data_IF_471072870044
#
_entry.id   IF_471072870044
#
_cell.length_a   1.000
_cell.length_b   1.000
_cell.length_c   1.000
_cell.angle_alpha   90.00
_cell.angle_beta   90.00
_cell.angle_gamma   90.00
#
_symmetry.space_group_name_H-M   'P 1'
#
loop_
_entity.id
_entity.type
_entity.pdbx_description
1 polymer ?
#
# COMPACT_ATOMS: atom_id res chain seq x y z
N UNK A 1 -10.22 6.19 35.05
CA UNK A 1 -8.60 5.49 34.83
C UNK A 1 -8.20 5.19 33.35
N UNK A 2 -7.36 5.33 32.58
CA UNK A 2 -7.19 4.98 31.41
C UNK A 2 -6.43 3.42 31.24
N UNK A 3 -7.36 2.58 30.34
CA UNK A 3 -6.84 1.39 29.92
C UNK A 3 -5.55 1.05 29.10
N UNK A 4 -4.35 1.59 29.72
CA UNK A 4 -3.42 1.06 28.87
C UNK A 4 -2.89 -0.09 28.62
N UNK A 5 -2.24 -0.29 27.13
CA UNK A 5 -1.77 -1.51 27.13
C UNK A 5 -0.27 -1.97 27.77
N UNK A 6 0.21 -2.93 28.32
CA UNK A 6 1.16 -3.26 29.12
C UNK A 6 2.23 -3.21 27.68
N UNK A 7 3.78 -3.24 28.41
CA UNK A 7 4.75 -3.56 27.27
C UNK A 7 5.06 -4.49 26.64
N UNK A 8 4.37 -5.81 26.96
CA UNK A 8 4.34 -6.76 26.58
C UNK A 8 3.19 -7.31 25.54
N UNK A 9 2.26 -5.83 25.53
CA UNK A 9 1.42 -6.12 24.11
C UNK A 9 1.80 -5.18 23.17
N UNK A 10 2.28 -3.96 23.42
CA UNK A 10 2.96 -2.68 22.54
C UNK A 10 4.28 -3.89 21.76
N UNK A 11 4.86 -4.53 22.28
CA UNK A 11 5.96 -5.19 21.69
C UNK A 11 5.43 -6.00 20.71
N UNK A 12 4.74 -7.04 21.13
CA UNK A 12 3.38 -8.29 20.56
C UNK A 12 3.23 -7.50 19.02
N UNK A 13 2.07 -6.17 19.63
CA UNK A 13 1.74 -5.47 18.35
C UNK A 13 2.69 -5.02 17.71
N UNK A 14 4.01 -4.40 17.75
CA UNK A 14 5.19 -3.81 16.76
C UNK A 14 5.89 -5.42 15.89
N UNK A 15 5.88 -6.06 17.05
CA UNK A 15 6.58 -7.43 16.22
C UNK A 15 5.45 -8.34 15.08
N UNK A 16 4.76 -8.61 15.22
CA UNK A 16 3.64 -9.10 13.85
C UNK A 16 3.62 -8.08 13.03
N UNK A 17 4.26 -6.74 12.99
CA UNK A 17 3.89 -6.20 11.80
C UNK A 17 5.37 -5.65 11.09
N UNK A 18 6.32 -6.53 12.05
CA UNK A 18 7.63 -6.02 11.58
C UNK A 18 8.11 -4.42 12.04
N UNK A 19 7.23 -4.28 12.81
CA UNK A 19 7.69 -2.85 13.25
C UNK A 19 7.32 -1.62 12.23
N UNK A 20 6.57 -1.94 11.40
CA UNK A 20 5.69 -1.34 10.11
C UNK A 20 4.23 -0.77 10.75
N UNK A 21 4.08 0.71 10.27
CA UNK A 21 2.89 1.26 10.02
C UNK A 21 1.76 0.22 9.90
N UNK A 22 0.53 -0.02 10.33
CA UNK A 22 -0.50 -0.52 9.47
C UNK A 22 -1.22 -0.31 8.97
N UNK A 23 -1.53 0.94 9.06
CA UNK A 23 -2.00 1.53 7.79
C UNK A 23 -1.69 1.10 6.26
N UNK A 24 -2.32 0.55 5.60
CA UNK A 24 -1.73 -0.46 4.45
C UNK A 24 -1.42 0.68 3.35
N UNK A 25 -2.11 2.15 3.55
CA UNK A 25 -1.30 3.12 2.37
C UNK A 25 -0.14 3.65 3.12
N UNK A 26 0.33 3.48 3.92
CA UNK A 26 1.77 4.11 4.77
C UNK A 26 2.82 3.54 4.88
N UNK A 27 2.71 2.02 5.55
CA UNK A 27 3.49 1.07 5.40
C UNK A 27 5.19 1.55 6.28
N UNK A 28 5.16 2.38 6.24
CA UNK A 28 6.39 3.05 7.15
C UNK A 28 6.86 2.35 8.33
N UNK A 29 7.98 2.27 7.83
CA UNK A 29 9.09 1.62 9.28
C UNK A 29 8.82 2.43 10.18
N UNK A 30 8.66 2.06 11.65
CA UNK A 30 8.63 2.83 12.69
C UNK A 30 10.02 2.83 13.98
N UNK A 31 10.85 2.00 13.46
CA UNK A 31 11.59 1.61 14.29
C UNK A 31 13.34 1.35 13.45
N UNK A 32 14.18 1.85 14.23
CA UNK A 32 15.36 2.12 13.35
C UNK A 32 16.79 2.05 14.25
N UNK A 33 17.96 2.28 13.72
CA UNK A 33 19.29 2.73 14.09
C UNK A 33 18.96 3.93 14.88
N UNK A 34 19.41 4.95 16.07
CA UNK A 34 19.72 5.97 16.08
C UNK A 34 21.43 6.17 16.01
N UNK A 35 22.15 7.48 15.94
CA UNK A 35 23.13 7.81 15.91
C UNK A 35 24.20 7.01 16.27
N UNK A 36 24.24 7.14 18.18
CA UNK A 36 24.89 6.39 18.83
C UNK A 36 24.48 5.00 18.88
N UNK A 37 25.38 3.77 18.66
CA UNK A 37 25.21 2.32 18.64
C UNK A 37 24.48 1.59 19.58
N UNK A 38 24.30 1.97 20.68
CA UNK A 38 22.98 1.59 21.67
C UNK A 38 21.96 2.18 21.33
N UNK A 39 21.99 3.34 20.68
CA UNK A 39 20.11 3.57 20.83
C UNK A 39 19.41 3.42 19.35
N UNK A 40 18.18 3.54 19.54
CA UNK A 40 16.93 2.77 18.87
C UNK A 40 15.91 4.02 18.56
N UNK A 41 15.92 4.61 17.01
CA UNK A 41 14.65 5.55 16.89
C UNK A 41 13.19 4.36 16.90
N UNK A 42 12.50 4.88 17.73
CA UNK A 42 10.68 4.20 17.86
C UNK A 42 10.11 5.86 17.54
N UNK A 43 9.18 5.65 16.59
CA UNK A 43 8.33 6.59 16.10
C UNK A 43 6.81 5.75 16.01
N UNK A 44 6.75 4.46 16.50
CA UNK A 44 5.46 3.79 16.36
C UNK A 44 4.81 3.94 17.55
N UNK A 45 3.80 3.52 17.73
CA UNK A 45 2.40 3.86 18.82
C UNK A 45 1.77 2.39 18.86
N UNK A 46 1.41 2.19 19.44
CA UNK A 46 0.40 1.11 19.96
C UNK A 46 -0.89 1.88 20.35
N UNK A 47 -2.10 1.76 19.10
CA UNK A 47 -2.89 2.79 19.27
C UNK A 47 -3.98 1.52 19.39
N UNK A 48 -5.57 2.65 20.23
CA UNK A 48 -6.60 1.33 20.62
C UNK A 48 -7.51 1.26 19.39
N UNK A 49 -7.91 0.82 18.78
CA UNK A 49 -8.96 0.56 17.94
C UNK A 49 -9.99 0.83 18.54
N UNK A 50 -10.83 0.40 19.59
CA UNK A 50 -11.59 0.86 20.37
C UNK A 50 -11.02 1.84 21.47
N UNK A 51 -11.31 2.97 22.14
CA UNK A 51 -10.87 4.02 23.04
C UNK A 51 -10.28 3.25 24.40
N UNK A 52 -9.23 3.61 24.95
CA UNK A 52 -9.13 3.14 26.79
C UNK A 52 -9.45 3.72 27.87
N UNK A 53 -10.73 4.52 27.38
CA UNK A 53 -11.84 5.24 28.39
C UNK A 53 -12.61 6.25 27.88
N UNK A 54 -13.56 6.45 28.21
CA UNK A 54 -14.94 6.68 28.59
C UNK A 54 -15.32 8.48 27.78
N UNK A 55 -15.33 8.79 26.08
CA UNK A 55 -14.96 9.78 26.04
C UNK A 55 -13.83 10.33 24.76
N UNK A 56 -13.31 8.61 24.62
CA UNK A 56 -12.02 8.73 23.26
C UNK A 56 -12.98 8.36 22.04
N UNK A 57 -12.25 7.92 21.55
CA UNK A 57 -12.47 7.58 19.66
C UNK A 57 -13.40 5.92 19.60
N UNK A 58 -14.19 5.99 19.34
CA UNK A 58 -14.65 4.93 19.31
C UNK A 58 -15.28 3.97 20.74
N UNK A 59 -15.46 4.27 21.65
CA UNK A 59 -15.43 4.11 23.05
C UNK A 59 -16.55 3.14 22.83
N UNK A 60 -16.37 1.99 23.36
CA UNK A 60 -17.73 1.15 23.89
C UNK A 60 -17.61 0.69 25.16
N UNK A 61 -19.04 0.90 25.51
CA UNK A 61 -19.43 0.87 26.88
C UNK A 61 -19.48 -0.93 27.31
N UNK A 62 -19.75 -1.78 26.33
CA UNK A 62 -19.73 -2.94 26.87
C UNK A 62 -18.61 -3.76 26.98
N UNK A 63 -17.48 -3.41 26.60
CA UNK A 63 -16.29 -3.44 26.72
C UNK A 63 -15.85 -3.52 28.52
N UNK A 64 -15.46 -4.79 28.52
CA UNK A 64 -14.28 -5.18 29.54
C UNK A 64 -13.04 -4.41 29.81
N UNK A 65 -12.29 -3.74 31.06
CA UNK A 65 -11.34 -2.99 31.20
C UNK A 65 -9.69 -4.11 30.69
N UNK A 66 -10.09 -5.25 30.32
CA UNK A 66 -9.51 -6.50 30.20
C UNK A 66 -9.61 -6.66 28.54
N UNK A 67 -10.32 -6.23 28.25
CA UNK A 67 -10.98 -6.49 26.53
C UNK A 67 -9.83 -5.18 26.20
N UNK A 68 -10.06 -3.79 26.95
CA UNK A 68 -9.38 -2.75 26.17
C UNK A 68 -8.18 -2.53 26.31
N UNK A 69 -7.49 -3.56 27.44
CA UNK A 69 -5.80 -3.69 27.55
C UNK A 69 -5.36 -5.04 26.58
N UNK A 70 -6.52 -5.45 25.90
CA UNK A 70 -5.91 -6.67 24.88
C UNK A 70 -5.39 -6.62 24.04
N UNK A 71 -4.61 -7.24 22.79
CA UNK A 71 -3.87 -7.43 22.03
C UNK A 71 -4.71 -7.47 20.95
N UNK A 72 -6.41 -7.79 20.93
CA UNK A 72 -7.25 -7.63 19.87
C UNK A 72 -7.65 -6.07 19.38
N UNK A 73 -7.85 -5.38 20.83
CA UNK A 73 -7.88 -4.17 20.66
C UNK A 73 -7.13 -2.86 20.36
N UNK A 74 -5.54 -3.40 20.16
CA UNK A 74 -4.46 -3.05 19.54
C UNK A 74 -4.29 -2.83 18.32
N UNK A 75 -3.35 -1.52 17.62
CA UNK A 75 -3.34 -1.52 16.26
C UNK A 75 -1.70 -0.84 16.49
N UNK A 76 -0.76 -1.49 15.51
CA UNK A 76 0.90 -0.31 15.44
C UNK A 76 0.82 0.32 14.45
N UNK A 77 0.97 1.77 14.82
CA UNK A 77 0.68 3.03 14.08
C UNK A 77 1.86 3.41 13.81
N UNK A 78 2.66 4.61 12.80
CA UNK A 78 3.30 5.87 13.27
C UNK A 78 2.52 6.63 14.10
N UNK A 79 3.42 7.46 14.10
CA UNK A 79 2.67 8.76 15.20
C UNK A 79 1.45 9.42 14.05
N UNK A 80 1.68 9.70 13.15
CA UNK A 80 1.32 10.43 12.04
C UNK A 80 -0.23 9.80 11.92
N UNK A 81 -0.17 8.29 11.78
CA UNK A 81 -1.14 7.73 11.96
C UNK A 81 -1.89 7.70 12.56
N UNK A 82 -1.71 7.28 13.76
CA UNK A 82 -2.30 7.38 14.66
C UNK A 82 -3.15 8.26 15.12
N UNK A 83 -2.53 9.66 15.32
CA UNK A 83 -3.44 10.87 15.11
C UNK A 83 -4.73 10.82 14.33
N UNK A 84 -4.10 10.67 12.87
CA UNK A 84 -4.97 10.65 11.95
C UNK A 84 -6.65 10.05 12.57
N UNK A 85 -6.45 8.64 12.80
CA UNK A 85 -7.24 7.63 13.26
C UNK A 85 -8.35 8.24 14.15
N UNK A 86 -7.47 8.70 15.27
CA UNK A 86 -8.54 9.54 15.99
C UNK A 86 -9.06 10.90 15.79
N UNK A 87 -8.86 11.48 14.97
CA UNK A 87 -8.91 12.69 14.44
C UNK A 87 -10.30 12.75 13.75
N UNK A 88 -10.96 11.62 12.93
CA UNK A 88 -11.74 11.38 12.25
C UNK A 88 -12.40 10.02 12.35
N UNK A 89 -13.03 9.59 13.51
CA UNK A 89 -13.65 8.27 13.99
C UNK A 89 -14.85 7.56 13.17
N UNK A 90 -15.82 8.69 12.68
CA UNK A 90 -16.65 8.15 11.06
C UNK A 90 -15.95 7.72 10.20
N UNK A 91 -14.74 8.36 9.79
CA UNK A 91 -14.44 7.64 8.74
C UNK A 91 -13.43 6.33 9.04
N UNK A 92 -12.74 6.13 10.40
CA UNK A 92 -12.05 5.21 10.88
C UNK A 92 -12.44 4.13 11.75
N UNK A 93 -13.40 3.46 11.38
CA UNK A 93 -14.13 2.48 12.14
C UNK A 93 -13.61 1.61 12.78
N UNK A 94 -13.99 0.97 13.43
CA UNK A 94 -13.59 -0.46 14.17
C UNK A 94 -13.12 -1.31 13.14
N UNK A 95 -14.41 -1.36 12.35
CA UNK A 95 -14.01 -2.89 11.47
C UNK A 95 -12.62 -2.51 10.80
N UNK A 96 -12.95 -0.96 10.45
CA UNK A 96 -11.79 -0.68 9.26
C UNK A 96 -10.47 -0.72 10.20
N UNK A 97 -10.05 -0.72 11.24
CA UNK A 97 -9.02 -0.72 11.61
C UNK A 97 -8.64 -2.40 11.81
N UNK A 98 -9.25 -2.93 12.52
CA UNK A 98 -9.40 -4.47 12.48
C UNK A 98 -9.08 -4.44 10.88
N UNK A 99 -9.29 -4.67 9.82
CA UNK A 99 -9.16 -4.41 8.56
C UNK A 99 -7.72 -4.42 8.34
N UNK A 100 -6.95 -3.50 8.61
CA UNK A 100 -5.73 -2.75 8.44
C UNK A 100 -5.05 -3.94 9.43
N UNK A 101 -4.74 -3.79 10.62
CA UNK A 101 -4.44 -4.95 11.56
C UNK A 101 -4.42 -6.24 10.55
N UNK A 102 -5.35 -7.09 10.46
CA UNK A 102 -5.59 -8.44 9.53
C UNK A 102 -4.47 -8.37 7.98
N UNK A 103 -4.62 -7.55 7.76
CA UNK A 103 -3.79 -6.82 6.44
C UNK A 103 -2.04 -6.73 6.47
N UNK A 104 -2.14 -5.68 7.70
CA UNK A 104 -0.31 -5.79 7.84
C UNK A 104 0.23 -7.04 8.50
N UNK A 105 -0.70 -7.92 9.39
CA UNK A 105 0.06 -8.92 9.59
C UNK A 105 0.19 -10.00 8.70
N UNK A 106 -0.89 -9.83 7.07
CA UNK A 106 -0.28 -10.98 6.33
C UNK A 106 0.56 -10.34 5.66
N UNK A 107 0.91 -8.83 5.25
CA UNK A 107 1.74 -8.55 4.50
C UNK A 107 3.23 -8.96 5.38
N UNK A 108 3.11 -8.72 6.43
CA UNK A 108 4.38 -9.18 7.40
C UNK A 108 5.13 -10.67 7.15
N UNK A 109 3.97 -11.52 7.15
CA UNK A 109 4.33 -12.95 6.68
C UNK A 109 4.89 -12.89 5.26
N UNK A 110 4.04 -12.50 4.29
CA UNK A 110 4.35 -12.99 3.38
C UNK A 110 5.94 -12.04 2.73
N UNK A 111 6.53 -10.75 3.73
CA UNK A 111 7.46 -10.43 3.75
C UNK A 111 8.83 -10.86 4.37
N UNK A 112 8.43 -12.20 5.00
CA UNK A 112 9.47 -13.13 5.07
C UNK A 112 9.57 -14.50 4.49
N UNK A 113 8.49 -14.85 3.74
CA UNK A 113 8.28 -15.87 2.76
C UNK A 113 8.94 -15.75 1.33
N UNK A 114 8.90 -14.41 1.11
CA UNK A 114 8.96 -14.21 -0.34
C UNK A 114 10.12 -12.97 0.34
N UNK A 115 11.72 -13.20 0.03
CA UNK A 115 12.85 -12.04 -0.05
C UNK A 115 12.91 -10.98 -0.94
N UNK A 116 11.49 -11.45 -1.98
CA UNK A 116 11.74 -10.36 -3.50
C UNK A 116 10.23 -9.84 -3.25
N UNK A 117 9.63 -9.65 -2.22
CA UNK A 117 8.05 -9.00 -1.80
C UNK A 117 9.13 -7.21 -1.21
N UNK A 118 9.79 -6.22 -2.28
CA UNK A 118 10.28 -5.35 -1.77
C UNK A 118 11.48 -4.94 -2.83
N UNK A 119 11.77 -5.90 -3.73
CA UNK A 119 12.43 -5.74 -5.17
C UNK A 119 12.18 -5.95 -6.27
N UNK A 120 10.93 -5.36 -6.48
CA UNK A 120 9.93 -5.88 -8.07
C UNK A 120 10.51 -4.38 -8.82
N UNK A 121 11.71 -4.10 -9.03
CA UNK A 121 12.59 -3.41 -10.17
C UNK A 121 11.83 -3.88 -11.55
N UNK A 122 11.40 -5.15 -11.37
CA UNK A 122 11.15 -6.12 -12.60
C UNK A 122 9.55 -5.35 -12.76
N UNK A 123 8.64 -5.37 -11.60
CA UNK A 123 7.20 -5.03 -11.54
C UNK A 123 6.85 -3.66 -11.77
N UNK A 124 7.76 -2.30 -10.97
CA UNK A 124 8.02 -1.14 -12.02
C UNK A 124 8.12 -0.80 -12.83
N UNK A 125 9.66 -1.68 -13.53
CA UNK A 125 9.97 -1.67 -14.71
C UNK A 125 8.11 -1.89 -15.25
N UNK A 126 7.72 -2.89 -15.61
CA UNK A 126 6.62 -3.61 -16.15
C UNK A 126 5.10 -2.24 -16.06
N UNK A 127 5.17 -1.92 -15.00
CA UNK A 127 3.82 -0.95 -14.74
C UNK A 127 4.41 0.14 -16.00
N UNK A 128 5.56 0.68 -15.96
CA UNK A 128 6.32 1.87 -16.30
C UNK A 128 6.07 1.18 -17.95
N UNK A 129 6.52 0.48 -18.62
CA UNK A 129 6.51 -0.12 -20.32
C UNK A 129 4.67 0.14 -19.99
N UNK A 130 3.56 -0.31 -19.33
CA UNK A 130 2.25 -0.17 -19.56
C UNK A 130 2.56 1.18 -19.93
N UNK A 131 2.17 1.80 -18.78
CA UNK A 131 1.77 3.44 -18.55
C UNK A 131 2.43 4.05 -20.20
N UNK A 132 3.84 3.39 -20.44
CA UNK A 132 4.16 4.26 -21.88
C UNK A 132 3.48 3.52 -22.92
N UNK A 133 2.86 2.54 -23.17
CA UNK A 133 2.18 1.90 -24.32
C UNK A 133 1.20 2.81 -24.18
N UNK A 134 0.45 3.15 -23.24
CA UNK A 134 -0.77 4.15 -23.03
C UNK A 134 -0.31 6.05 -23.14
N UNK A 135 0.80 6.21 -23.24
CA UNK A 135 1.19 7.78 -23.24
C UNK A 135 1.61 7.89 -25.03
N UNK A 136 0.76 7.95 -25.70
CA UNK A 136 0.69 8.38 -26.91
C UNK A 136 -0.31 9.33 -27.02
N UNK A 137 0.32 10.28 -27.91
CA UNK A 137 -0.75 11.73 -28.24
C UNK A 137 -2.18 11.31 -28.69
N UNK A 138 -2.30 10.40 -29.47
CA UNK A 138 -3.55 10.02 -30.53
C UNK A 138 -4.59 10.02 -28.79
N UNK A 139 -4.24 9.35 -27.52
CA UNK A 139 -5.19 9.09 -26.64
C UNK A 139 -4.73 10.54 -25.80
N UNK A 140 -3.79 11.21 -25.38
CA UNK A 140 -3.61 12.51 -24.80
C UNK A 140 -4.49 14.06 -25.22
N UNK A 141 -4.64 13.98 -26.90
CA UNK A 141 -4.99 14.97 -27.34
C UNK A 141 -6.49 14.76 -28.17
N UNK A 142 -7.15 15.93 -27.35
CA UNK A 142 -8.90 16.21 -27.86
C UNK A 142 -8.79 16.12 -29.49
N UNK A 143 -7.82 17.47 -29.70
CA UNK A 143 -7.67 17.91 -31.10
C UNK A 143 -7.19 16.81 -32.51
N UNK A 144 -6.47 15.82 -31.70
CA UNK A 144 -5.90 14.53 -32.50
C UNK A 144 -7.30 13.93 -32.53
N UNK A 145 -7.86 13.32 -31.55
CA UNK A 145 -9.29 13.01 -31.53
C UNK A 145 -10.33 13.66 -32.30
N UNK A 146 -10.57 14.64 -32.58
CA UNK A 146 -11.47 15.11 -33.42
C UNK A 146 -11.24 15.22 -34.71
N UNK A 147 -9.86 15.16 -35.10
CA UNK A 147 -9.39 15.40 -36.57
C UNK A 147 -9.33 14.08 -37.17
N UNK A 148 -8.68 13.07 -36.75
CA UNK A 148 -8.61 11.39 -37.50
C UNK A 148 -9.27 10.54 -36.60
N UNK A 149 -10.12 9.87 -36.97
CA UNK A 149 -10.14 8.89 -36.41
C UNK A 149 -9.11 7.41 -36.82
N UNK A 150 -8.83 7.85 -37.90
CA UNK A 150 -7.44 6.61 -38.34
C UNK A 150 -6.44 6.50 -37.07
N UNK A 151 -5.77 7.34 -36.68
CA UNK A 151 -5.02 7.81 -35.97
C UNK A 151 -5.32 7.03 -34.85
N UNK A 152 -6.28 7.50 -34.27
CA UNK A 152 -6.79 7.19 -32.89
C UNK A 152 -6.98 5.24 -33.22
N UNK A 153 -7.32 4.69 -34.29
CA UNK A 153 -7.48 3.00 -34.07
C UNK A 153 -6.20 2.55 -34.59
N UNK A 154 -5.17 3.32 -35.27
CA UNK A 154 -3.60 2.77 -35.42
C UNK A 154 -3.13 3.02 -33.80
N UNK A 155 -3.31 3.86 -32.92
CA UNK A 155 -2.78 3.94 -31.97
C UNK A 155 -3.07 2.87 -30.92
N UNK A 156 -4.24 2.52 -30.88
CA UNK A 156 -5.19 1.08 -30.56
C UNK A 156 -4.35 -0.05 -31.05
N UNK A 157 -4.33 -0.15 -32.45
CA UNK A 157 -3.74 -1.18 -32.67
C UNK A 157 -2.35 -1.64 -32.36
N UNK A 158 -1.43 -0.46 -32.09
CA UNK A 158 0.02 -0.36 -32.56
C UNK A 158 0.14 -0.41 -30.62
N UNK A 159 -0.79 -0.22 -29.66
CA UNK A 159 -0.72 -1.02 -28.39
C UNK A 159 -1.30 -2.36 -28.03
N UNK A 160 -1.69 -2.50 -28.65
CA UNK A 160 -2.00 -3.94 -28.56
C UNK A 160 -1.39 -4.95 -28.44
N UNK A 161 -0.48 -4.53 -29.83
CA UNK A 161 0.93 -5.42 -30.45
C UNK A 161 2.09 -5.34 -29.36
N UNK A 162 2.13 -3.76 -28.72
CA UNK A 162 3.56 -3.62 -27.67
C UNK A 162 3.02 -3.92 -26.69
N UNK A 163 1.93 -4.71 -26.51
CA UNK A 163 1.84 -5.11 -24.81
C UNK A 163 1.54 -6.68 -24.86
N UNK A 164 1.25 -7.35 -26.49
CA UNK A 164 1.20 -8.72 -26.40
C UNK A 164 2.51 -8.69 -26.42
N UNK A 165 3.57 -8.32 -27.56
CA UNK A 165 5.06 -8.16 -28.04
C UNK A 165 5.89 -7.57 -26.81
N UNK A 166 5.57 -6.91 -26.21
CA UNK A 166 6.41 -6.25 -24.95
C UNK A 166 7.16 -6.07 -25.65
N UNK A 167 7.23 -5.17 -26.88
CA UNK A 167 8.14 -4.36 -27.47
C UNK A 167 7.08 -2.75 -28.29
N UNK A 168 7.35 -1.67 -27.34
CA UNK A 168 6.57 -0.48 -27.92
C UNK A 168 8.06 0.16 -29.19
N UNK A 169 6.93 0.52 -30.51
CA UNK A 169 7.54 0.87 -31.11
C UNK A 169 7.16 2.15 -31.56
N UNK A 170 8.28 3.03 -32.50
CA UNK A 170 7.84 4.74 -32.77
C UNK A 170 7.22 4.28 -33.60
N UNK A 171 6.33 5.17 -34.53
CA UNK A 171 5.75 5.72 -35.94
C UNK A 171 6.59 5.41 -36.96
N UNK A 172 7.61 5.43 -36.96
CA UNK A 172 8.52 4.75 -38.08
C UNK A 172 8.96 3.63 -37.79
N UNK A 173 8.62 2.73 -37.01
CA UNK A 173 8.51 1.78 -36.60
C UNK A 173 9.93 1.06 -35.90
N UNK A 174 10.69 2.12 -35.42
CA UNK A 174 11.85 2.04 -34.68
C UNK A 174 11.66 1.73 -33.44
N UNK A 175 12.20 0.39 -32.56
CA UNK A 175 12.22 0.29 -31.26
C UNK A 175 12.41 1.39 -30.10
N UNK A 176 11.21 1.66 -29.36
CA UNK A 176 11.52 2.69 -28.80
C UNK A 176 11.81 2.05 -26.95
N UNK A 177 11.57 0.98 -26.64
CA UNK A 177 11.52 0.31 -25.38
C UNK A 177 11.05 -1.04 -25.59
N UNK A 178 11.79 -2.32 -25.38
CA UNK A 178 11.58 -3.36 -24.68
C UNK A 178 11.44 -3.67 -23.10
N UNK A 179 10.09 -4.59 -22.58
CA UNK A 179 9.74 -4.87 -21.80
C UNK A 179 10.83 -6.41 -21.21
N UNK A 180 11.88 -6.02 -20.32
CA UNK A 180 12.48 -7.03 -19.78
C UNK A 180 11.68 -8.40 -18.94
N UNK A 181 11.67 -9.68 -19.73
CA UNK A 181 11.47 -10.83 -18.64
C UNK A 181 9.94 -11.37 -18.97
N UNK A 182 9.12 -10.90 -19.85
CA UNK A 182 7.97 -11.92 -20.38
C UNK A 182 7.05 -11.26 -21.02
N UNK A 183 6.74 -12.06 -22.12
CA UNK A 183 5.54 -11.61 -22.79
C UNK A 183 4.21 -11.77 -22.02
N UNK A 184 3.25 -10.61 -21.71
CA UNK A 184 2.04 -10.24 -21.13
C UNK A 184 1.28 -10.94 -22.11
N UNK A 185 0.54 -11.78 -22.44
CA UNK A 185 0.00 -12.43 -22.92
C UNK A 185 -1.80 -11.22 -23.21
N UNK A 186 -2.46 -10.54 -23.14
CA UNK A 186 -3.84 -9.70 -23.19
C UNK A 186 -4.60 -10.89 -24.19
N UNK A 187 -5.51 -11.12 -23.58
CA UNK A 187 -6.13 -12.46 -24.66
C UNK A 187 -7.23 -11.23 -25.60
N UNK A 188 -6.80 -11.79 -26.88
CA UNK A 188 -7.99 -10.99 -28.16
C UNK A 188 -9.08 -11.43 -27.81
N UNK A 189 -9.76 -11.74 -27.03
CA UNK A 189 -11.23 -11.90 -27.05
C UNK A 189 -11.58 -10.49 -25.81
N UNK A 190 -11.32 -9.31 -25.75
CA UNK A 190 -11.05 -8.42 -24.75
C UNK A 190 -11.74 -6.87 -25.77
#
# INVERSE_FOLDING_TARGET
MRDDFSQSVKDLLANRVGWKCSNPNCRKATRGAGVEKTNIINIGVASHITAASKGGPRYDENMTAQERKSFENGIWLCQSCSKLIDSDEMRYTVDKLKKWKDISEQLAVLELEDATVGKNDKDIELIRFYVQCFDRPAFRDRICMEGRMEDFDKAIEDTIIALNTGVLRTRDGSILKRAEGKSVIVNPEW
#
